data_IF_168221600155
#
_entry.id   IF_168221600155
#
_cell.length_a   1.000
_cell.length_b   1.000
_cell.length_c   1.000
_cell.angle_alpha   90.00
_cell.angle_beta   90.00
_cell.angle_gamma   90.00
#
_symmetry.space_group_name_H-M   'P 1'
#
loop_
_entity.id
_entity.type
_entity.pdbx_description
1 polymer ?
#
# COMPACT_ATOMS: atom_id res chain seq x y z
N UNK A 1 -6.60 -75.73 -14.34
CA UNK A 1 -7.06 -74.95 -14.91
C UNK A 1 -6.70 -73.59 -14.84
N UNK A 2 -6.72 -72.69 -16.28
CA UNK A 2 -7.07 -71.90 -16.14
C UNK A 2 -6.25 -70.54 -16.15
N UNK A 3 -5.91 -69.70 -16.99
CA UNK A 3 -5.94 -68.28 -17.04
C UNK A 3 -5.41 -67.65 -15.75
N UNK A 4 -4.08 -66.76 -16.30
CA UNK A 4 -3.29 -65.59 -16.96
C UNK A 4 -4.49 -64.06 -16.58
N UNK A 5 -3.63 -62.96 -15.81
CA UNK A 5 -3.90 -61.71 -16.50
C UNK A 5 -2.33 -60.99 -16.03
N UNK A 6 -1.76 -59.86 -17.18
CA UNK A 6 -1.29 -59.10 -17.07
C UNK A 6 -2.30 -57.85 -16.79
N UNK A 7 -1.53 -56.85 -16.03
CA UNK A 7 -1.56 -55.12 -15.96
C UNK A 7 -1.29 -54.66 -15.07
N UNK A 8 -1.36 -53.24 -15.35
CA UNK A 8 -0.39 -52.28 -15.62
C UNK A 8 0.12 -51.40 -14.21
N UNK A 9 1.36 -50.43 -14.13
CA UNK A 9 1.59 -48.80 -13.52
C UNK A 9 -0.06 -48.30 -13.67
N UNK A 10 -0.02 -47.73 -12.06
CA UNK A 10 -0.63 -46.47 -12.08
C UNK A 10 0.30 -45.29 -11.56
N UNK A 11 1.01 -44.61 -12.33
CA UNK A 11 1.89 -43.38 -11.90
C UNK A 11 0.82 -42.40 -11.26
N UNK A 12 0.01 -42.20 -10.10
CA UNK A 12 0.03 -41.43 -9.57
C UNK A 12 0.54 -39.51 -9.61
N UNK A 13 0.24 -38.99 -11.09
CA UNK A 13 0.19 -37.71 -10.93
C UNK A 13 -0.61 -36.58 -9.92
N UNK A 14 0.27 -36.27 -9.09
CA UNK A 14 -0.23 -35.11 -7.95
C UNK A 14 -0.79 -33.59 -9.40
N UNK A 15 -1.78 -33.90 -9.98
CA UNK A 15 -1.82 -32.35 -10.72
C UNK A 15 -2.01 -31.61 -9.97
N UNK A 16 -1.42 -30.84 -9.67
CA UNK A 16 -1.60 -28.95 -9.26
C UNK A 16 -2.55 -28.62 -8.00
N UNK A 17 -2.21 -27.83 -7.46
CA UNK A 17 -2.78 -26.26 -7.43
C UNK A 17 -1.25 -25.57 -7.07
N UNK A 18 -0.61 -25.54 -7.40
CA UNK A 18 0.38 -24.10 -7.83
C UNK A 18 -0.79 -23.15 -7.66
N UNK A 19 -1.53 -22.92 -6.60
CA UNK A 19 -1.66 -21.27 -6.49
C UNK A 19 -0.42 -20.46 -7.25
N UNK A 20 -0.81 -20.37 -8.22
CA UNK A 20 0.46 -19.33 -8.85
C UNK A 20 -0.29 -18.02 -7.99
N UNK A 21 0.58 -17.32 -7.14
CA UNK A 21 0.54 -15.68 -6.90
C UNK A 21 0.66 -15.30 -8.25
N UNK A 22 -0.16 -14.88 -8.93
CA UNK A 22 -0.44 -13.61 -9.74
C UNK A 22 0.43 -12.55 -9.45
N UNK A 23 1.98 -12.90 -9.84
CA UNK A 23 2.99 -11.90 -9.75
C UNK A 23 3.04 -11.31 -11.04
N UNK A 24 1.89 -10.22 -10.47
CA UNK A 24 1.91 -9.10 -11.85
C UNK A 24 2.99 -9.17 -12.46
N UNK A 25 3.38 -9.57 -13.64
CA UNK A 25 4.72 -9.15 -14.51
C UNK A 25 4.59 -7.67 -14.72
N UNK A 26 5.51 -7.48 -14.15
CA UNK A 26 5.67 -5.87 -13.88
C UNK A 26 7.16 -5.05 -14.57
N UNK A 27 6.71 -4.17 -14.87
CA UNK A 27 8.12 -2.95 -15.80
C UNK A 27 8.49 -1.98 -14.99
N UNK A 28 9.39 -1.82 -14.59
CA UNK A 28 10.17 -0.51 -13.85
C UNK A 28 9.61 1.16 -15.24
N UNK A 29 9.60 1.27 -14.60
CA UNK A 29 8.60 3.35 -15.16
C UNK A 29 10.37 3.75 -15.58
N UNK A 30 10.33 4.43 -16.30
CA UNK A 30 11.43 4.91 -17.03
C UNK A 30 11.58 6.38 -16.14
N UNK A 31 12.11 7.57 -16.34
CA UNK A 31 12.90 9.00 -15.61
C UNK A 31 10.93 9.55 -15.75
N UNK A 32 10.78 9.90 -17.72
CA UNK A 32 9.88 10.82 -17.30
C UNK A 32 8.50 10.02 -16.87
N UNK A 33 8.34 8.71 -16.88
CA UNK A 33 7.11 7.77 -16.22
C UNK A 33 7.08 8.49 -14.96
N UNK A 34 8.35 7.95 -14.47
CA UNK A 34 8.32 8.64 -12.90
C UNK A 34 7.64 10.25 -12.74
N UNK A 35 8.41 10.89 -13.25
CA UNK A 35 7.91 12.41 -13.04
C UNK A 35 6.18 12.54 -13.31
N UNK A 36 5.97 12.11 -14.66
CA UNK A 36 4.30 12.16 -15.07
C UNK A 36 3.51 11.25 -13.48
N UNK A 37 3.91 10.47 -12.93
CA UNK A 37 3.33 9.64 -11.59
C UNK A 37 3.33 10.65 -10.76
N UNK A 38 4.52 10.77 -10.35
CA UNK A 38 4.79 11.95 -9.53
C UNK A 38 3.96 12.93 -9.49
N UNK A 39 3.86 13.83 -10.63
CA UNK A 39 3.21 14.97 -10.86
C UNK A 39 1.59 14.58 -10.83
N UNK A 40 0.85 13.76 -10.95
CA UNK A 40 -0.33 13.16 -10.57
C UNK A 40 -0.09 12.79 -9.30
N UNK A 41 0.25 12.32 -8.72
CA UNK A 41 0.64 11.90 -7.37
C UNK A 41 0.29 13.50 -6.13
N UNK A 42 0.89 14.24 -6.31
CA UNK A 42 1.24 15.59 -5.95
C UNK A 42 0.49 17.30 -6.32
N UNK A 43 -0.47 16.38 -7.46
CA UNK A 43 -1.10 17.24 -8.35
C UNK A 43 -0.69 18.55 -8.55
N UNK A 44 0.41 18.31 -9.51
CA UNK A 44 1.41 19.21 -9.96
C UNK A 44 2.90 18.41 -9.81
N UNK A 45 3.94 19.27 -10.45
CA UNK A 45 4.97 19.08 -10.08
C UNK A 45 6.19 19.01 -9.00
N UNK A 46 6.43 18.24 -8.14
CA UNK A 46 6.57 18.54 -6.84
C UNK A 46 8.35 19.35 -6.61
N UNK A 47 8.31 20.61 -5.91
CA UNK A 47 9.55 21.16 -5.53
C UNK A 47 10.32 20.34 -4.69
N UNK A 48 10.91 21.08 -3.67
CA UNK A 48 12.03 20.84 -2.60
C UNK A 48 11.02 19.79 -1.80
N UNK A 49 10.00 19.99 -1.28
CA UNK A 49 8.77 19.07 -0.38
C UNK A 49 7.19 19.29 -1.06
N UNK A 50 6.79 17.86 -1.21
CA UNK A 50 5.11 18.13 -1.65
C UNK A 50 4.65 16.78 -0.95
N UNK A 51 3.52 16.61 -0.66
CA UNK A 51 2.26 15.63 0.07
C UNK A 51 1.42 15.67 -0.44
N UNK A 52 0.73 14.29 -0.34
CA UNK A 52 -0.37 13.98 -0.98
C UNK A 52 -1.49 13.22 -0.30
N UNK A 53 -2.19 13.66 0.39
CA UNK A 53 -3.23 13.40 1.66
C UNK A 53 -4.35 11.97 1.25
N UNK A 54 -4.56 11.19 1.24
CA UNK A 54 -5.89 10.10 1.15
C UNK A 54 -6.28 9.48 1.99
N UNK A 55 -7.50 9.21 2.26
CA UNK A 55 -8.72 9.15 3.46
C UNK A 55 -9.50 8.13 3.19
N UNK A 56 -9.80 7.12 3.48
CA UNK A 56 -11.35 6.49 3.63
C UNK A 56 -11.88 5.72 5.08
N UNK A 57 -12.93 6.64 5.08
CA UNK A 57 -13.93 6.21 6.59
C UNK A 57 -15.01 5.14 6.25
N UNK A 58 -15.19 3.93 6.52
CA UNK A 58 -16.14 3.10 6.64
C UNK A 58 -17.32 3.56 8.09
N UNK A 59 -18.68 3.66 7.37
CA UNK A 59 -19.84 3.37 7.82
C UNK A 59 -19.98 1.90 8.66
N UNK A 60 -21.24 2.03 9.53
CA UNK A 60 -21.39 0.90 9.54
C UNK A 60 -22.18 0.17 8.76
N UNK A 61 -22.58 0.30 7.93
CA UNK A 61 -23.63 -0.54 6.90
C UNK A 61 -22.79 -1.04 5.88
N UNK A 62 -21.67 -0.26 5.85
CA UNK A 62 -20.37 -1.07 5.00
C UNK A 62 -19.92 -2.12 5.32
N UNK A 63 -19.41 -1.89 6.52
CA UNK A 63 -18.82 -2.81 8.02
C UNK A 63 -20.02 -4.25 7.80
N UNK A 64 -21.15 -3.90 8.22
CA UNK A 64 -22.23 -4.71 8.16
C UNK A 64 -22.00 -5.81 6.92
N UNK A 65 -21.91 -5.17 5.61
CA UNK A 65 -21.68 -5.89 4.43
C UNK A 65 -20.33 -6.39 3.87
N UNK A 66 -19.64 -6.17 4.58
CA UNK A 66 -17.82 -6.75 4.62
C UNK A 66 -17.73 -7.58 6.18
N UNK A 67 -18.23 -8.41 6.17
CA UNK A 67 -18.00 -9.49 7.49
C UNK A 67 -16.34 -9.12 7.46
N UNK A 68 -16.02 -9.67 7.48
CA UNK A 68 -14.72 -9.82 7.13
C UNK A 68 -13.42 -8.97 6.92
N UNK A 69 -13.66 -7.52 6.83
CA UNK A 69 -13.08 -6.24 6.97
C UNK A 69 -12.47 -6.21 8.16
N UNK A 70 -11.65 -5.68 8.53
CA UNK A 70 -10.83 -5.62 9.94
C UNK A 70 -10.25 -3.64 9.79
N UNK A 71 -10.28 -3.68 9.00
CA UNK A 71 -9.92 -2.03 9.18
C UNK A 71 -11.16 -1.18 8.94
N UNK A 72 -11.83 -0.46 9.86
CA UNK A 72 -12.52 0.64 9.60
C UNK A 72 -12.31 2.17 9.31
N UNK A 73 -11.51 2.66 8.99
CA UNK A 73 -10.95 3.59 8.64
C UNK A 73 -8.94 3.39 7.68
N UNK A 74 -8.65 4.37 7.31
CA UNK A 74 -7.40 4.46 6.82
C UNK A 74 -7.23 5.69 6.17
N UNK A 75 -5.81 6.35 6.53
CA UNK A 75 -5.44 7.63 6.20
C UNK A 75 -4.03 7.57 5.75
N UNK A 76 -3.27 7.51 4.09
CA UNK A 76 -2.62 7.68 3.69
C UNK A 76 -2.05 8.74 3.20
N UNK A 77 -0.29 9.45 4.02
CA UNK A 77 0.08 10.48 3.26
C UNK A 77 1.51 9.91 2.16
N UNK A 78 1.34 10.29 1.17
CA UNK A 78 2.59 10.40 0.71
C UNK A 78 3.41 11.43 0.42
N UNK A 79 4.50 11.56 1.01
CA UNK A 79 5.34 12.88 0.82
C UNK A 79 6.63 12.22 -0.23
N UNK A 80 6.60 13.74 -0.73
CA UNK A 80 8.33 13.87 -1.78
C UNK A 80 9.01 14.84 -0.85
N UNK A 81 10.70 14.64 -1.02
CA UNK A 81 11.75 15.07 -0.83
C UNK A 81 12.81 15.43 -1.50
N UNK A 82 13.20 16.65 -2.38
CA UNK A 82 14.14 16.60 -2.85
C UNK A 82 15.71 16.65 -1.95
N UNK A 83 16.38 15.49 -2.18
CA UNK A 83 17.79 15.66 -1.10
C UNK A 83 18.74 16.10 -1.64
N UNK A 84 19.39 16.78 -0.59
CA UNK A 84 20.58 18.07 -0.98
C UNK A 84 21.93 17.28 -1.31
N UNK A 85 21.80 16.23 -1.24
CA UNK A 85 23.46 15.19 -1.72
C UNK A 85 23.36 14.55 -3.26
N UNK A 86 22.02 13.98 -3.63
CA UNK A 86 21.88 13.48 -4.97
C UNK A 86 21.09 14.51 -5.88
N UNK A 87 20.34 15.08 -5.43
CA UNK A 87 19.08 15.75 -5.84
C UNK A 87 18.34 15.31 -6.52
N UNK A 88 18.11 14.12 -6.10
CA UNK A 88 16.77 13.22 -6.30
C UNK A 88 15.67 13.11 -5.64
N UNK A 89 14.60 12.71 -5.97
CA UNK A 89 13.38 13.25 -5.45
C UNK A 89 12.96 11.59 -4.45
N UNK A 90 12.96 12.04 -3.32
CA UNK A 90 12.68 10.82 -2.21
C UNK A 90 11.14 10.30 -2.37
N UNK A 91 10.45 9.56 -1.97
CA UNK A 91 9.16 9.31 -1.50
C UNK A 91 9.29 8.67 -0.13
N UNK A 92 8.23 9.27 0.42
CA UNK A 92 8.09 8.45 1.29
C UNK A 92 6.37 8.18 1.86
N UNK A 93 6.09 7.18 2.63
CA UNK A 93 4.68 6.95 2.91
C UNK A 93 4.60 7.47 4.60
N UNK A 94 3.53 7.39 5.05
CA UNK A 94 2.53 7.04 6.41
C UNK A 94 1.58 6.81 6.27
N UNK A 95 0.63 5.43 6.46
CA UNK A 95 -0.02 4.76 6.76
C UNK A 95 -1.06 5.03 7.99
N UNK A 96 -1.93 5.45 8.48
CA UNK A 96 -2.65 5.75 9.73
C UNK A 96 -4.24 4.78 9.74
N UNK A 97 -4.19 3.76 10.47
CA UNK A 97 -5.67 2.85 10.20
C UNK A 97 -6.32 2.58 11.23
N UNK A 98 -7.99 2.53 11.70
CA UNK A 98 -8.25 2.09 12.72
C UNK A 98 -8.58 0.54 12.73
N UNK A 99 -8.72 -0.36 13.37
CA UNK A 99 -9.41 -1.58 13.17
C UNK A 99 -10.99 -1.42 13.98
N UNK A 100 -11.36 -2.50 13.34
CA UNK A 100 -13.03 -2.25 13.70
C UNK A 100 -13.37 -2.68 15.30
N UNK A 101 -12.59 -3.71 15.42
CA UNK A 101 -12.68 -4.35 16.97
C UNK A 101 -11.66 -4.35 17.69
N UNK A 102 -10.77 -3.41 17.85
CA UNK A 102 -10.04 -3.05 18.36
C UNK A 102 -9.92 -1.62 18.57
N UNK A 103 -9.61 -1.25 19.96
CA UNK A 103 -9.32 0.31 19.90
C UNK A 103 -7.82 0.80 19.87
N UNK A 104 -7.46 1.94 19.49
CA UNK A 104 -6.47 2.98 18.72
C UNK A 104 -6.14 2.60 17.73
N UNK A 105 -5.17 3.97 17.10
CA UNK A 105 -4.65 4.05 16.32
C UNK A 105 -3.20 3.62 15.82
N UNK A 106 -3.76 2.96 14.78
CA UNK A 106 -2.30 1.75 14.65
C UNK A 106 -1.49 2.80 12.93
N UNK A 107 -0.03 2.62 13.04
CA UNK A 107 0.40 3.50 11.71
C UNK A 107 1.62 2.63 11.43
N UNK A 108 1.99 2.91 10.35
CA UNK A 108 3.03 2.28 9.10
C UNK A 108 3.61 3.56 8.35
N UNK A 109 5.28 3.27 8.40
CA UNK A 109 5.65 3.97 7.79
C UNK A 109 7.02 3.61 7.26
N UNK A 110 7.58 4.16 6.15
CA UNK A 110 8.68 3.81 5.22
C UNK A 110 8.83 4.47 3.67
N UNK A 111 9.71 4.11 3.16
CA UNK A 111 10.31 4.72 2.21
C UNK A 111 9.38 4.10 0.78
N UNK A 112 9.41 4.66 -0.14
CA UNK A 112 8.44 4.41 -1.80
C UNK A 112 9.38 4.42 -2.62
N UNK A 113 10.15 3.14 -3.04
CA UNK A 113 11.01 3.41 -4.45
C UNK A 113 10.36 3.20 -6.02
N UNK A 114 10.62 2.33 -6.82
CA UNK A 114 10.41 2.22 -7.69
C UNK A 114 8.88 2.63 -8.56
N UNK A 115 8.39 3.66 -9.11
CA UNK A 115 7.24 3.03 -10.06
C UNK A 115 7.36 2.26 -10.77
N UNK A 116 6.45 1.45 -11.17
CA UNK A 116 6.29 -0.02 -11.94
C UNK A 116 4.94 0.04 -12.90
N UNK A 117 4.77 0.00 -13.81
CA UNK A 117 3.42 -0.81 -14.58
C UNK A 117 3.19 -1.96 -14.88
N UNK A 118 1.74 -2.26 -14.91
CA UNK A 118 1.31 -3.75 -15.12
C UNK A 118 1.59 -4.01 -16.87
N UNK A 119 2.21 -5.40 -16.54
CA UNK A 119 2.13 -5.62 -18.49
C UNK A 119 1.03 -5.18 -19.39
N UNK A 120 0.00 -4.99 -18.91
CA UNK A 120 -0.69 -5.19 -19.28
C UNK A 120 -1.23 -3.11 -20.07
N UNK A 121 -0.70 -2.30 -19.24
CA UNK A 121 -0.47 -0.97 -19.02
C UNK A 121 -1.70 -0.63 -18.43
N UNK A 122 -2.88 -1.29 -17.84
CA UNK A 122 -3.83 -0.73 -17.01
C UNK A 122 -3.59 0.01 -15.84
N UNK A 123 -2.49 -0.05 -15.44
CA UNK A 123 -1.95 0.40 -13.48
C UNK A 123 -0.42 0.76 -13.74
N UNK A 124 -0.44 2.29 -12.46
CA UNK A 124 1.34 2.68 -12.36
C UNK A 124 1.09 2.34 -10.90
N UNK A 125 2.06 2.12 -10.42
CA UNK A 125 1.94 1.14 -8.97
C UNK A 125 3.56 2.25 -8.33
N UNK A 126 3.28 3.07 -7.12
CA UNK A 126 4.43 2.95 -6.51
C UNK A 126 4.86 2.35 -5.41
N UNK A 127 5.91 1.51 -5.31
CA UNK A 127 6.01 0.54 -4.15
C UNK A 127 6.41 1.11 -3.19
N UNK A 128 5.81 1.01 -1.90
CA UNK A 128 6.08 1.33 -0.49
C UNK A 128 6.63 -0.12 0.22
N UNK A 129 7.35 0.30 0.79
CA UNK A 129 8.09 -0.42 2.16
C UNK A 129 8.54 -0.32 3.10
N UNK A 130 8.68 -1.07 4.04
CA UNK A 130 8.81 -0.73 5.29
C UNK A 130 10.47 -1.70 6.01
N UNK A 131 11.52 -0.75 6.27
CA UNK A 131 12.82 -1.69 6.76
C UNK A 131 12.73 -2.99 7.27
N UNK A 132 13.73 -3.87 7.22
CA UNK A 132 14.13 -5.12 7.45
C UNK A 132 12.97 -5.47 7.72
N UNK A 133 12.37 -5.88 6.82
CA UNK A 133 11.21 -6.90 6.31
C UNK A 133 10.01 -6.81 6.80
N UNK A 134 9.93 -5.30 6.81
CA UNK A 134 8.59 -4.79 7.13
C UNK A 134 7.40 -5.22 6.46
N UNK A 135 7.42 -5.80 5.06
CA UNK A 135 6.46 -5.49 4.46
C UNK A 135 6.32 -4.36 3.77
N UNK A 136 5.10 -4.18 2.79
CA UNK A 136 4.65 -2.80 2.13
C UNK A 136 3.16 -2.63 1.64
N UNK A 137 2.78 -1.38 0.84
CA UNK A 137 1.86 -1.30 -0.21
C UNK A 137 2.14 -1.28 -1.49
N UNK A 138 1.89 -1.33 -2.22
CA UNK A 138 1.44 -0.87 -3.85
C UNK A 138 0.55 0.67 -3.78
N UNK A 139 0.85 1.71 -4.32
CA UNK A 139 -0.51 2.48 -4.01
C UNK A 139 -0.18 3.15 -5.69
N UNK A 140 -1.50 2.88 -5.89
CA UNK A 140 -1.95 3.39 -7.57
C UNK A 140 -2.79 4.54 -7.55
N UNK A 141 -2.63 5.15 -8.63
CA UNK A 141 -4.05 6.64 -8.56
C UNK A 141 -5.12 5.78 -9.71
N UNK A 142 -6.24 6.69 -9.07
CA UNK A 142 -7.19 6.31 -10.40
C UNK A 142 -7.23 7.42 -11.70
N UNK A 143 -7.97 6.95 -12.56
CA UNK A 143 -7.70 7.77 -14.14
C UNK A 143 -7.83 9.27 -13.61
N UNK A 144 -9.04 9.55 -12.68
CA UNK A 144 -8.80 10.57 -12.37
C UNK A 144 -8.48 11.53 -11.42
N UNK A 145 -6.86 10.78 -10.76
CA UNK A 145 -6.50 11.48 -9.60
C UNK A 145 -6.79 11.65 -8.23
N UNK A 146 -7.90 11.58 -8.35
CA UNK A 146 -8.79 11.72 -7.24
C UNK A 146 -8.74 10.89 -6.31
N UNK A 147 -8.50 9.57 -6.44
CA UNK A 147 -8.26 8.62 -4.98
C UNK A 147 -6.90 7.81 -5.50
N UNK A 148 -6.30 7.38 -4.77
CA UNK A 148 -5.12 5.98 -4.23
C UNK A 148 -5.84 4.84 -4.62
N UNK A 149 -5.16 4.02 -5.02
CA UNK A 149 -5.65 2.34 -4.75
C UNK A 149 -4.39 2.22 -3.94
N UNK A 150 -4.75 1.35 -2.78
CA UNK A 150 -3.84 0.73 -2.11
C UNK A 150 -3.52 -0.84 -1.79
N UNK A 151 -2.96 -1.26 -2.51
CA UNK A 151 -2.90 -2.56 -2.48
C UNK A 151 -1.98 -3.23 -1.63
N UNK A 152 -2.85 -4.06 -0.80
CA UNK A 152 -1.58 -4.82 0.54
C UNK A 152 -1.56 -6.01 0.65
N UNK A 153 -0.41 -6.23 0.83
CA UNK A 153 -0.06 -8.08 0.94
C UNK A 153 0.54 -8.23 2.77
N UNK A 154 0.92 -7.25 3.35
CA UNK A 154 1.29 -7.46 4.51
C UNK A 154 2.23 -5.90 4.74
N UNK A 155 1.71 -5.62 5.96
CA UNK A 155 3.24 -4.20 6.71
C UNK A 155 3.02 -4.49 8.04
N UNK A 156 3.89 -4.04 8.56
CA UNK A 156 4.07 -4.38 9.76
C UNK A 156 3.85 -3.12 10.51
N UNK A 157 3.21 -2.83 12.23
CA UNK A 157 2.34 -1.81 12.23
C UNK A 157 2.54 -1.44 13.61
N UNK A 158 2.33 -0.25 14.28
CA UNK A 158 2.67 0.19 15.63
C UNK A 158 1.28 0.86 16.33
N UNK A 159 1.30 0.83 17.38
CA UNK A 159 0.23 1.99 18.13
C UNK A 159 0.97 2.83 18.02
N UNK A 160 0.05 4.34 17.19
CA UNK A 160 0.84 5.54 17.00
C UNK A 160 1.29 6.15 18.68
N UNK A 161 0.65 6.09 19.60
CA UNK A 161 1.11 6.78 20.86
C UNK A 161 2.11 5.58 21.37
N UNK A 162 2.41 4.69 20.61
CA UNK A 162 3.62 3.82 21.36
C UNK A 162 4.31 2.94 20.42
N UNK A 163 5.18 4.08 19.41
CA UNK A 163 5.91 3.99 18.17
C UNK A 163 7.01 2.68 19.16
N UNK A 164 7.76 2.98 20.08
CA UNK A 164 8.94 2.03 20.76
C UNK A 164 8.72 1.14 20.98
N UNK A 165 6.94 0.80 21.28
CA UNK A 165 6.95 -0.54 21.88
C UNK A 165 7.00 -1.76 20.93
N UNK A 166 7.55 -2.96 21.49
CA UNK A 166 7.61 -4.35 20.22
C UNK A 166 6.03 -4.33 19.10
N UNK A 167 6.73 -4.22 17.59
CA UNK A 167 5.88 -3.97 16.88
C UNK A 167 4.61 -4.75 16.58
N UNK A 168 3.33 -4.29 16.86
CA UNK A 168 2.33 -5.01 17.49
C UNK A 168 1.79 -5.51 16.19
N UNK A 169 2.26 -6.36 15.51
CA UNK A 169 2.08 -7.58 14.49
C UNK A 169 1.36 -7.19 12.83
N UNK A 170 1.60 -7.60 12.27
CA UNK A 170 1.54 -7.11 10.78
C UNK A 170 0.31 -7.39 10.42
N UNK A 171 -0.69 -5.76 10.12
CA UNK A 171 -1.47 -5.80 9.02
C UNK A 171 -1.45 -6.51 8.05
N UNK A 172 -2.20 -7.74 7.66
CA UNK A 172 -1.86 -8.56 6.79
C UNK A 172 -3.43 -8.54 5.84
N UNK A 173 -3.26 -9.05 4.60
CA UNK A 173 -4.60 -8.73 3.36
C UNK A 173 -5.75 -10.11 4.08
N UNK A 174 -6.56 -9.80 4.01
CA UNK A 174 -8.07 -10.53 3.87
C UNK A 174 -8.41 -9.95 2.79
N UNK A 175 -9.08 -11.08 2.38
CA UNK A 175 -10.63 -11.34 1.63
C UNK A 175 -11.46 -9.50 1.26
N UNK A 176 -11.52 -8.94 2.62
CA UNK A 176 -12.20 -7.36 2.58
C UNK A 176 -11.17 -6.70 2.84
N UNK A 177 -9.65 -6.95 2.93
CA UNK A 177 -8.67 -5.93 3.52
C UNK A 177 -7.37 -6.01 2.47
N UNK A 178 -7.65 -6.61 0.96
CA UNK A 178 -6.46 -6.45 0.16
C UNK A 178 -6.18 -5.22 -0.56
N UNK A 179 -7.32 -4.46 -0.86
CA UNK A 179 -7.53 -3.50 -1.75
C UNK A 179 -8.24 -2.20 -1.13
N UNK A 180 -7.50 -1.31 -1.34
CA UNK A 180 -8.65 0.00 -0.38
C UNK A 180 -7.84 1.09 -1.34
N UNK A 181 -9.76 1.86 -1.77
CA UNK A 181 -10.03 3.04 -2.80
C UNK A 181 -9.66 4.22 -1.23
N UNK A 182 -8.90 4.73 -1.38
CA UNK A 182 -8.31 6.29 -0.62
C UNK A 182 -8.68 7.40 -1.31
N UNK A 183 -9.52 8.17 -0.70
CA UNK A 183 -10.27 9.25 -1.72
C UNK A 183 -9.28 10.58 -1.22
N UNK A 184 -8.68 11.71 -2.49
CA UNK A 184 -7.84 12.74 -2.01
C UNK A 184 -8.27 13.10 -1.29
N UNK A 185 -8.04 14.19 -0.17
CA UNK A 185 -8.16 15.18 0.43
C UNK A 185 -7.43 16.05 0.94
N UNK A 186 -7.20 17.00 1.68
CA UNK A 186 -6.51 18.39 2.45
C UNK A 186 -5.34 17.44 2.89
N UNK A 187 -4.46 17.86 3.01
CA UNK A 187 -3.16 17.29 4.01
C UNK A 187 -3.33 17.64 5.28
N UNK A 188 -4.37 18.88 5.44
CA UNK A 188 -4.75 18.87 7.23
C UNK A 188 -5.43 17.40 7.68
N UNK A 189 -5.80 16.48 6.93
CA UNK A 189 -6.34 15.18 7.55
C UNK A 189 -5.39 14.44 7.82
N UNK A 190 -4.38 14.35 6.87
CA UNK A 190 -3.22 13.26 7.30
C UNK A 190 -2.26 14.58 8.45
N UNK A 191 -2.45 15.41 9.19
CA UNK A 191 -1.69 16.05 10.02
C UNK A 191 -1.28 14.79 11.45
N UNK A 192 -2.09 14.11 11.73
CA UNK A 192 -2.35 13.30 12.47
C UNK A 192 -1.07 12.10 12.78
N UNK A 193 -0.72 11.60 11.14
CA UNK A 193 0.32 11.01 11.37
C UNK A 193 1.52 11.39 11.19
N UNK A 194 1.74 12.23 11.06
CA UNK A 194 3.19 13.72 11.33
C UNK A 194 3.76 13.65 12.32
N UNK A 195 4.88 12.89 13.28
CA UNK A 195 5.20 12.96 14.33
C UNK A 195 6.60 14.26 14.71
N UNK A 196 6.93 14.71 13.51
CA UNK A 196 8.15 15.93 13.46
C UNK A 196 7.24 17.22 13.09
N UNK A 197 7.66 18.14 14.69
CA UNK A 197 7.32 19.39 13.67
C UNK A 197 7.75 20.01 13.07
N UNK A 198 8.80 20.12 12.52
CA UNK A 198 8.59 20.82 11.03
C UNK A 198 8.06 20.09 9.71
N UNK A 199 8.06 19.48 9.48
CA UNK A 199 7.31 18.72 8.78
C UNK A 199 5.89 18.60 9.10
N UNK A 200 5.54 18.86 10.03
CA UNK A 200 3.65 18.89 10.46
C UNK A 200 3.41 20.38 10.19
N UNK A 201 3.96 21.36 10.24
CA UNK A 201 4.42 22.82 10.28
C UNK A 201 4.28 23.19 8.79
N UNK A 202 5.22 22.45 7.57
CA UNK A 202 5.74 22.27 6.12
C UNK A 202 4.12 21.92 6.17
N UNK A 203 3.53 20.92 6.25
CA UNK A 203 2.22 19.85 5.99
C UNK A 203 0.86 20.75 5.98
N UNK A 204 1.02 21.65 6.99
CA UNK A 204 -0.11 22.90 6.82
C UNK A 204 -0.23 23.81 6.29
N UNK A 205 0.82 24.34 6.02
CA UNK A 205 1.50 25.74 5.03
C UNK A 205 0.74 25.10 3.01
N UNK A 206 0.59 23.99 3.17
CA UNK A 206 0.53 23.19 1.56
C UNK A 206 -1.26 22.55 1.17
#
# INVERSE_FOLDING_TARGET
MKLALVLPLALAAFIGVARAEEADDIREANKTETEAFNARMYAGTPGKTAYACFVRRYDADHLARHPKQKVAGMKLLVSAETDSEDKQLHNSFRLGFRYRHRSGDFDSSGSCHHVVFTKDGGEVRLGCGVDCEGGGIGVALSKDDKSAIVRLASVRVWLHNKPDDEAERSLVAGSDDGIFRLDRTDNSECAALVTDRKELAALRHK
#
